data_IF_235471952208
#
_entry.id   IF_235471952208
#
_cell.length_a   1.000
_cell.length_b   1.000
_cell.length_c   1.000
_cell.angle_alpha   90.00
_cell.angle_beta   90.00
_cell.angle_gamma   90.00
#
_symmetry.space_group_name_H-M   'P 1'
#
loop_
_entity.id
_entity.type
_entity.pdbx_description
1 polymer ?
#
# COMPACT_ATOMS: atom_id res chain seq x y z
N UNK A 1 7.70 10.60 -14.56
CA UNK A 1 7.68 9.20 -14.51
C UNK A 1 8.81 8.41 -14.78
N UNK A 2 8.92 7.43 -13.30
CA UNK A 2 10.33 6.69 -13.37
C UNK A 2 9.52 5.49 -14.05
N UNK A 3 10.53 4.04 -14.53
CA UNK A 3 9.88 3.22 -15.47
C UNK A 3 9.46 2.54 -14.74
N UNK A 4 9.28 2.34 -13.16
CA UNK A 4 8.49 1.69 -12.07
C UNK A 4 6.89 2.15 -12.34
N UNK A 5 7.05 2.96 -12.13
CA UNK A 5 5.64 3.96 -12.34
C UNK A 5 5.07 3.48 -13.60
N UNK A 6 5.47 3.65 -14.88
CA UNK A 6 4.75 2.89 -16.50
C UNK A 6 4.43 1.30 -15.82
N UNK A 7 5.05 0.96 -15.71
CA UNK A 7 4.89 -0.70 -15.22
C UNK A 7 3.78 -0.88 -14.47
N UNK A 8 3.23 0.13 -13.27
CA UNK A 8 2.30 -0.34 -12.20
C UNK A 8 1.26 0.00 -12.95
N UNK A 9 1.26 0.85 -13.82
CA UNK A 9 0.11 2.05 -14.22
C UNK A 9 -0.43 1.16 -15.53
N UNK A 10 0.70 0.24 -16.48
CA UNK A 10 0.25 -0.20 -16.89
C UNK A 10 -0.65 -2.02 -16.69
N UNK A 11 -0.18 -2.26 -15.33
CA UNK A 11 -0.45 -3.24 -14.51
C UNK A 11 -2.24 -3.01 -14.19
N UNK A 12 -2.09 -1.36 -13.63
CA UNK A 12 -3.38 -1.04 -13.04
C UNK A 12 -4.77 -0.95 -14.44
N UNK A 13 -4.22 -0.67 -15.87
CA UNK A 13 -4.85 -0.99 -16.81
C UNK A 13 -5.05 -2.51 -17.49
N UNK A 14 -4.40 -3.22 -17.40
CA UNK A 14 -4.90 -4.84 -17.56
C UNK A 14 -6.15 -5.15 -17.37
N UNK A 15 -7.25 -5.58 -18.22
CA UNK A 15 -7.72 -6.08 -18.31
C UNK A 15 -7.76 -7.41 -17.46
N UNK A 16 -8.88 -8.36 -16.46
CA UNK A 16 -8.92 -9.18 -16.16
C UNK A 16 -8.52 -10.53 -16.59
N UNK A 17 -8.30 -10.82 -17.30
CA UNK A 17 -8.27 -12.21 -18.98
C UNK A 17 -6.44 -11.75 -18.85
N UNK A 18 -6.07 -10.75 -18.99
CA UNK A 18 -4.83 -10.79 -19.09
C UNK A 18 -4.13 -10.58 -17.77
N UNK A 19 -4.68 -9.99 -16.45
CA UNK A 19 -4.00 -10.15 -15.57
C UNK A 19 -3.91 -11.28 -14.94
N UNK A 20 -5.12 -12.29 -15.00
CA UNK A 20 -5.45 -13.62 -14.63
C UNK A 20 -3.62 -14.47 -15.81
N UNK A 21 -4.01 -14.53 -17.24
CA UNK A 21 -2.77 -15.31 -17.58
C UNK A 21 -1.07 -14.57 -17.62
N UNK A 22 -1.19 -13.06 -16.68
CA UNK A 22 0.37 -12.67 -16.79
C UNK A 22 1.18 -12.65 -15.26
N UNK A 23 -0.42 -13.21 -14.00
CA UNK A 23 0.07 -13.95 -13.14
C UNK A 23 0.57 -15.35 -13.06
N UNK A 24 -0.11 -16.03 -13.77
CA UNK A 24 -0.08 -17.41 -13.71
C UNK A 24 1.45 -17.56 -14.31
N UNK A 25 2.04 -16.81 -15.57
CA UNK A 25 3.01 -16.61 -16.15
C UNK A 25 4.33 -16.15 -15.39
N UNK A 26 4.35 -14.72 -15.01
CA UNK A 26 5.11 -14.65 -14.06
C UNK A 26 5.44 -14.66 -12.59
N UNK A 27 4.24 -15.35 -11.90
CA UNK A 27 4.52 -15.82 -10.70
C UNK A 27 4.30 -17.19 -9.99
N UNK A 28 3.81 -17.92 -11.35
CA UNK A 28 3.76 -19.67 -11.05
C UNK A 28 3.26 -20.52 -9.94
N UNK A 29 3.74 -21.59 -9.61
CA UNK A 29 3.44 -22.29 -7.98
C UNK A 29 3.15 -21.02 -6.87
N UNK A 30 3.71 -20.00 -6.80
CA UNK A 30 4.02 -19.03 -6.02
C UNK A 30 2.40 -18.29 -5.77
N UNK A 31 1.94 -18.11 -6.57
CA UNK A 31 0.51 -17.29 -6.67
C UNK A 31 -0.92 -18.01 -5.74
N UNK A 32 -1.71 -17.46 -5.02
CA UNK A 32 -2.53 -18.48 -4.26
C UNK A 32 -3.38 -18.32 -4.93
N UNK A 33 -3.69 -19.14 -5.84
CA UNK A 33 -4.76 -19.28 -6.89
C UNK A 33 -6.00 -20.20 -6.07
N UNK A 34 -5.78 -20.95 -5.10
CA UNK A 34 -7.01 -21.33 -4.68
C UNK A 34 -7.83 -20.52 -3.72
N UNK A 35 -7.32 -19.04 -3.43
CA UNK A 35 -8.04 -18.05 -2.80
C UNK A 35 -8.25 -17.19 -3.96
N UNK A 36 -7.96 -16.65 -5.34
CA UNK A 36 -7.70 -15.77 -6.02
C UNK A 36 -9.21 -16.36 -6.87
N UNK A 37 -9.48 -18.02 -6.88
CA UNK A 37 -10.68 -18.87 -7.36
C UNK A 37 -11.76 -18.35 -6.72
N UNK A 38 -11.55 -18.42 -5.66
CA UNK A 38 -12.85 -17.64 -4.52
C UNK A 38 -13.44 -16.16 -4.70
N UNK A 39 -12.45 -15.10 -5.70
CA UNK A 39 -12.82 -14.15 -5.92
C UNK A 39 -13.70 -13.51 -7.28
N UNK A 40 -14.58 -12.84 -7.18
CA UNK A 40 -14.97 -12.29 -8.27
C UNK A 40 -15.21 -10.49 -9.06
N UNK A 41 -15.06 -10.59 -10.10
CA UNK A 41 -15.39 -9.09 -10.28
C UNK A 41 -14.08 -8.41 -9.74
N UNK A 42 -14.70 -7.18 -9.18
CA UNK A 42 -13.19 -6.25 -8.70
C UNK A 42 -12.15 -6.23 -7.76
N UNK A 43 -12.71 -7.73 -6.85
CA UNK A 43 -11.68 -8.15 -5.80
C UNK A 43 -10.54 -9.18 -6.35
N UNK A 44 -11.45 -9.89 -7.71
CA UNK A 44 -10.30 -10.59 -8.25
C UNK A 44 -9.28 -9.85 -9.15
N UNK A 45 -9.57 -8.88 -9.73
CA UNK A 45 -8.73 -7.61 -10.18
C UNK A 45 -7.82 -7.08 -9.46
N UNK A 46 -8.27 -6.40 -8.14
CA UNK A 46 -7.32 -6.14 -7.43
C UNK A 46 -6.35 -6.87 -6.58
N UNK A 47 -6.49 -7.94 -6.15
CA UNK A 47 -6.07 -9.28 -6.05
C UNK A 47 -4.60 -9.40 -7.12
N UNK A 48 -5.24 -9.65 -7.92
CA UNK A 48 -4.31 -10.08 -9.39
C UNK A 48 -3.21 -8.63 -9.70
N UNK A 49 -3.90 -7.54 -9.58
CA UNK A 49 -3.10 -6.79 -9.11
C UNK A 49 -1.81 -6.46 -8.11
N UNK A 50 -2.45 -6.52 -7.24
CA UNK A 50 -1.36 -6.95 -5.77
C UNK A 50 -0.42 -7.72 -6.32
N UNK A 51 -0.73 -8.83 -6.42
CA UNK A 51 0.45 -10.02 -6.67
C UNK A 51 1.28 -9.31 -7.57
N UNK A 52 0.70 -8.95 -8.93
CA UNK A 52 1.68 -7.90 -9.95
C UNK A 52 2.98 -7.24 -9.73
N UNK A 53 2.32 -6.63 -8.88
CA UNK A 53 2.52 -4.98 -8.44
C UNK A 53 3.80 -5.22 -7.39
N UNK A 54 3.48 -6.16 -6.43
CA UNK A 54 4.57 -6.72 -5.61
C UNK A 54 5.48 -7.43 -5.68
N UNK A 55 5.14 -8.84 -6.75
CA UNK A 55 6.22 -9.40 -7.71
C UNK A 55 7.04 -8.01 -8.08
N UNK A 56 6.37 -7.62 -8.64
CA UNK A 56 7.55 -6.84 -9.62
C UNK A 56 8.50 -5.52 -9.26
N UNK A 57 7.98 -5.07 -8.04
CA UNK A 57 8.46 -4.19 -7.13
C UNK A 57 9.46 -4.55 -6.22
N UNK A 58 9.82 -6.02 -5.98
CA UNK A 58 10.48 -6.67 -5.11
C UNK A 58 11.35 -7.70 -5.79
N UNK A 59 11.56 -7.45 -7.51
CA UNK A 59 12.12 -8.35 -7.84
C UNK A 59 12.20 -9.85 -8.25
N UNK A 60 10.52 -10.07 -7.81
CA UNK A 60 10.08 -11.57 -7.95
C UNK A 60 10.34 -11.99 -6.87
N UNK A 61 10.58 -11.49 -5.90
CA UNK A 61 11.18 -11.74 -4.35
C UNK A 61 9.59 -12.23 -3.32
N UNK A 62 8.59 -11.56 -3.39
CA UNK A 62 7.56 -11.31 -2.74
C UNK A 62 6.84 -11.77 -3.54
N UNK A 63 5.69 -12.59 -2.99
CA UNK A 63 4.04 -12.61 -3.56
C UNK A 63 2.99 -12.57 -2.09
N UNK A 64 2.16 -11.59 -2.07
CA UNK A 64 1.37 -11.17 -1.00
C UNK A 64 0.16 -12.91 -0.69
N UNK A 65 0.42 -12.80 0.44
CA UNK A 65 -0.47 -13.83 1.38
C UNK A 65 -1.81 -13.39 1.14
N UNK A 66 -2.51 -14.92 1.52
CA UNK A 66 -4.14 -14.79 1.58
C UNK A 66 -4.14 -13.56 2.67
N UNK A 67 -3.82 -13.82 3.87
CA UNK A 67 -4.38 -12.95 4.81
C UNK A 67 -4.10 -10.86 4.44
N UNK A 68 -3.21 -10.42 3.71
CA UNK A 68 -2.42 -9.53 3.09
C UNK A 68 -3.49 -9.20 1.92
N UNK A 69 -4.08 -9.92 1.08
CA UNK A 69 -4.74 -9.54 0.11
C UNK A 69 -6.53 -9.74 1.18
N UNK A 70 -6.93 -10.48 1.90
CA UNK A 70 -8.15 -10.15 2.57
C UNK A 70 -8.16 -8.82 3.03
N UNK A 71 -6.98 -8.74 3.98
CA UNK A 71 -7.06 -7.15 4.32
C UNK A 71 -7.27 -5.97 4.01
N UNK A 72 -6.77 -6.34 2.48
CA UNK A 72 -6.53 -4.96 1.69
C UNK A 72 -7.81 -4.99 0.82
N UNK A 73 -8.47 -5.91 0.24
CA UNK A 73 -9.21 -5.67 -0.63
C UNK A 73 -10.40 -5.78 0.60
N UNK A 74 -10.48 -6.09 1.96
CA UNK A 74 -11.92 -5.28 2.42
C UNK A 74 -11.37 -3.74 2.61
N UNK A 75 -10.72 -3.12 3.07
CA UNK A 75 -10.28 -2.05 2.97
C UNK A 75 -10.50 -1.14 2.11
N UNK A 76 -10.21 -1.59 0.88
CA UNK A 76 -10.32 -0.99 -0.82
C UNK A 76 -11.92 -1.11 -0.58
N UNK A 77 -12.83 -1.98 0.11
CA UNK A 77 -14.07 -2.44 -0.01
C UNK A 77 -14.50 -1.25 1.03
N UNK A 78 -13.90 -0.22 1.62
CA UNK A 78 -14.57 0.43 2.73
C UNK A 78 -14.97 0.03 3.87
N UNK A 79 -14.72 -1.43 4.32
CA UNK A 79 -14.53 -2.00 5.77
C UNK A 79 -13.80 -1.56 6.62
N UNK A 80 -14.21 -1.46 7.55
CA UNK A 80 -13.16 -1.24 8.98
C UNK A 80 -12.75 -2.95 9.31
N UNK A 81 -11.06 -2.74 9.49
CA UNK A 81 -10.74 -4.19 9.71
C UNK A 81 -9.50 -4.21 10.71
N UNK A 82 -9.86 -5.60 11.59
CA UNK A 82 -8.64 -5.68 12.67
C UNK A 82 -7.80 -7.10 11.65
N UNK A 83 -6.47 -6.80 12.00
CA UNK A 83 -5.72 -7.46 11.44
C UNK A 83 -4.74 -8.26 12.79
N UNK A 84 -5.22 -9.43 13.51
CA UNK A 84 -4.38 -10.06 14.00
C UNK A 84 -2.51 -10.60 13.94
N UNK A 85 -1.59 -10.34 13.76
CA UNK A 85 -0.48 -11.34 13.35
C UNK A 85 0.56 -10.58 13.90
N UNK A 86 1.39 -11.75 13.75
CA UNK A 86 2.93 -11.94 14.90
C UNK A 86 3.51 -10.85 13.97
N UNK A 87 4.65 -10.12 14.85
CA UNK A 87 6.04 -10.20 14.13
C UNK A 87 6.62 -10.61 12.89
N UNK A 88 7.07 -9.96 12.17
CA UNK A 88 7.48 -10.05 11.03
C UNK A 88 6.66 -11.16 9.83
N UNK A 89 5.85 -11.20 10.22
CA UNK A 89 4.44 -11.82 9.31
C UNK A 89 4.55 -10.96 8.01
N UNK A 90 5.17 -10.12 8.01
CA UNK A 90 4.84 -8.76 6.76
C UNK A 90 3.10 -8.03 6.16
N UNK A 91 2.35 -7.84 7.90
CA UNK A 91 1.09 -7.01 8.09
C UNK A 91 1.36 -5.46 7.42
N UNK A 92 2.53 -5.16 7.46
CA UNK A 92 2.89 -3.95 6.76
C UNK A 92 2.18 -4.15 4.97
N UNK A 93 2.58 -5.33 4.56
CA UNK A 93 1.68 -4.95 3.16
C UNK A 93 0.34 -4.31 3.17
N UNK A 94 -0.22 -4.80 3.97
CA UNK A 94 -1.83 -4.67 4.42
C UNK A 94 -1.91 -3.22 3.97
N UNK A 95 -1.20 -2.59 4.34
CA UNK A 95 -1.01 -0.96 4.29
C UNK A 95 -0.40 -0.47 3.16
N UNK A 96 0.13 -0.79 2.38
CA UNK A 96 1.15 -0.83 1.39
C UNK A 96 0.09 -1.20 0.16
N UNK A 97 -0.45 -2.19 -0.22
CA UNK A 97 -1.37 -2.48 -0.87
C UNK A 97 -3.07 -1.87 -1.41
N UNK A 98 -3.59 -1.31 -0.73
CA UNK A 98 -4.53 -0.16 -0.86
C UNK A 98 -3.60 1.07 -1.22
N UNK A 99 -2.29 1.60 -0.67
CA UNK A 99 -1.91 2.28 -1.19
C UNK A 99 -1.55 2.46 -3.03
N UNK A 100 -0.84 1.39 -3.14
CA UNK A 100 -0.39 1.07 -4.72
C UNK A 100 -1.66 0.76 -5.35
N UNK A 101 -3.00 0.50 -4.94
CA UNK A 101 -3.80 -0.44 -5.80
C UNK A 101 -4.36 1.70 -6.33
N UNK A 102 -4.67 2.30 -5.17
CA UNK A 102 -5.11 3.59 -5.57
C UNK A 102 -4.49 4.86 -5.72
N UNK A 103 -3.61 4.61 -6.56
CA UNK A 103 -1.82 5.90 -6.48
C UNK A 103 -2.35 7.31 -6.14
N UNK A 104 -4.07 7.47 -6.50
CA UNK A 104 -4.32 8.79 -5.63
C UNK A 104 -5.26 9.27 -4.84
N UNK A 105 -5.54 8.43 -4.07
CA UNK A 105 -5.85 8.18 -2.23
C UNK A 105 -4.70 8.68 -1.88
N UNK A 106 -4.93 9.74 -0.68
CA UNK A 106 -4.08 9.82 0.40
C UNK A 106 -4.57 9.01 1.45
N UNK A 107 -3.14 8.42 2.69
CA UNK A 107 -3.49 7.22 3.29
C UNK A 107 -3.26 8.18 4.62
N UNK A 108 -3.27 7.85 5.54
CA UNK A 108 -2.79 8.37 7.02
C UNK A 108 -2.83 7.39 8.18
N UNK A 109 -1.70 6.96 8.37
CA UNK A 109 -1.67 5.89 9.42
C UNK A 109 -0.68 6.38 11.15
N UNK A 110 -1.46 6.54 11.47
CA UNK A 110 -1.05 6.61 13.59
C UNK A 110 -0.04 5.78 14.00
N UNK A 111 1.13 6.22 14.06
CA UNK A 111 2.01 5.30 14.72
C UNK A 111 2.93 6.51 15.95
N UNK A 112 2.94 5.56 17.49
CA UNK A 112 3.40 5.98 18.58
C UNK A 112 4.38 6.27 18.40
N UNK A 113 5.34 5.66 17.71
CA UNK A 113 6.79 5.62 18.00
C UNK A 113 7.35 6.13 16.76
N UNK A 114 7.99 7.00 16.86
CA UNK A 114 8.98 7.95 16.44
C UNK A 114 10.16 7.25 15.31
N UNK A 115 10.75 6.47 16.21
CA UNK A 115 11.81 5.04 15.29
C UNK A 115 11.01 4.47 14.50
N UNK A 116 9.73 4.25 14.64
CA UNK A 116 8.91 2.90 14.10
C UNK A 116 8.64 3.65 12.88
N UNK A 117 7.92 5.28 12.67
CA UNK A 117 7.88 6.28 12.02
C UNK A 117 9.28 6.29 10.59
N UNK A 118 10.22 6.31 11.38
CA UNK A 118 11.15 6.84 9.97
C UNK A 118 11.90 5.67 9.51
N UNK A 119 11.79 4.13 10.07
CA UNK A 119 11.85 2.93 8.90
C UNK A 119 10.59 2.62 8.55
N UNK A 120 9.06 2.87 9.12
CA UNK A 120 8.09 2.87 7.77
C UNK A 120 7.94 4.12 6.80
N UNK A 121 8.60 5.34 6.93
CA UNK A 121 8.94 6.44 5.90
C UNK A 121 9.78 5.42 4.50
N UNK A 122 10.93 4.71 4.97
CA UNK A 122 11.78 4.32 4.20
C UNK A 122 11.05 3.28 3.79
N UNK A 123 10.48 2.09 3.89
CA UNK A 123 9.83 1.13 3.38
C UNK A 123 8.79 1.50 2.40
N UNK A 124 8.21 2.67 2.44
CA UNK A 124 7.33 3.11 1.87
C UNK A 124 7.34 3.36 0.55
N UNK A 125 9.35 4.05 1.10
CA UNK A 125 9.64 4.70 -0.36
C UNK A 125 10.44 3.36 -1.12
N UNK A 126 10.55 2.81 -0.87
CA UNK A 126 11.11 1.42 -1.53
C UNK A 126 10.21 0.89 -2.45
N UNK A 127 8.83 1.43 -2.24
CA UNK A 127 7.49 0.85 -3.38
C UNK A 127 6.86 2.11 -3.81
N UNK A 128 8.09 2.88 -3.90
CA UNK A 128 7.54 4.29 -4.72
C UNK A 128 6.44 5.10 -4.35
N UNK A 129 6.08 4.79 -2.83
CA UNK A 129 4.88 5.73 -1.96
C UNK A 129 5.63 6.75 -1.18
N UNK A 130 5.33 8.02 -1.60
CA UNK A 130 5.74 9.67 -1.01
C UNK A 130 5.20 9.83 0.01
N UNK A 131 6.28 9.11 1.38
CA UNK A 131 5.61 9.04 2.29
C UNK A 131 6.62 10.39 3.43
N UNK A 132 5.52 10.92 4.13
CA UNK A 132 6.55 11.71 4.90
C UNK A 132 5.73 11.39 6.56
N UNK A 133 6.81 11.56 7.74
CA UNK A 133 6.61 11.42 8.77
C UNK A 133 6.00 13.41 9.81
N UNK A 134 4.36 13.14 10.52
CA UNK A 134 4.53 14.28 11.03
C UNK A 134 4.08 14.46 12.73
N UNK A 135 5.08 14.51 13.47
CA UNK A 135 5.82 14.36 14.83
C UNK A 135 6.34 16.11 15.28
N UNK A 136 6.58 15.77 16.28
CA UNK A 136 6.89 16.55 17.08
C UNK A 136 8.21 17.54 16.86
N UNK A 137 8.93 16.72 15.75
CA UNK A 137 10.41 17.15 15.19
C UNK A 137 10.03 17.94 13.54
N UNK A 138 8.44 17.93 13.46
CA UNK A 138 7.83 18.42 11.68
C UNK A 138 8.43 19.82 12.18
N UNK A 139 8.95 20.74 10.63
CA UNK A 139 9.49 22.14 11.23
C UNK A 139 7.72 22.94 11.02
N UNK A 140 7.67 23.81 11.50
CA UNK A 140 6.83 24.90 11.24
C UNK A 140 6.84 25.71 9.88
N UNK A 141 7.23 25.16 8.70
CA UNK A 141 7.34 25.56 7.56
C UNK A 141 5.92 25.96 6.77
N UNK A 142 5.63 26.43 6.01
CA UNK A 142 4.44 26.75 5.66
C UNK A 142 4.61 26.21 4.06
N UNK A 143 5.70 26.22 3.53
CA UNK A 143 6.05 25.54 2.10
C UNK A 143 5.54 23.96 2.34
N UNK A 144 6.23 23.27 3.22
CA UNK A 144 5.89 22.53 4.04
C UNK A 144 4.58 22.21 3.94
N UNK A 145 4.01 22.56 4.75
CA UNK A 145 2.40 22.11 5.48
C UNK A 145 1.49 22.85 3.81
N UNK A 146 1.97 23.62 2.93
CA UNK A 146 1.03 23.72 1.78
C UNK A 146 1.55 22.49 0.34
N UNK A 147 2.61 21.76 0.42
CA UNK A 147 2.85 20.87 -0.21
C UNK A 147 2.27 19.56 0.12
N UNK A 148 1.87 19.31 1.60
CA UNK A 148 0.52 17.77 2.25
C UNK A 148 -0.62 18.43 1.90
N UNK A 149 -1.01 19.47 1.52
CA UNK A 149 -2.33 20.21 1.43
C UNK A 149 -2.93 19.57 -0.12
N UNK A 150 -1.58 20.05 -0.93
CA UNK A 150 -1.58 19.87 -2.27
C UNK A 150 -1.39 18.44 -2.84
N UNK A 151 -1.38 17.35 -2.00
CA UNK A 151 -1.06 16.12 -1.99
C UNK A 151 -0.16 15.59 -3.17
N UNK A 152 0.77 16.75 -2.35
CA UNK A 152 2.10 15.87 -2.96
C UNK A 152 3.00 14.37 -2.58
N UNK A 153 2.08 14.51 -1.05
CA UNK A 153 2.65 13.12 -0.42
C UNK A 153 1.41 12.71 -0.66
N UNK A 154 1.44 11.02 -0.75
CA UNK A 154 0.41 9.60 -0.80
C UNK A 154 0.43 9.57 0.22
N UNK A 155 1.42 9.61 1.28
CA UNK A 155 1.44 8.46 2.67
C UNK A 155 1.71 9.72 3.63
N UNK A 156 1.06 9.44 4.75
CA UNK A 156 1.33 10.50 5.82
C UNK A 156 1.30 9.56 7.05
N UNK A 157 2.11 9.38 7.75
CA UNK A 157 2.68 8.96 8.83
C UNK A 157 2.33 9.78 10.42
N UNK A 158 1.75 9.96 10.86
CA UNK A 158 1.66 11.15 11.94
C UNK A 158 1.42 10.36 13.19
N UNK A 159 1.92 10.99 14.56
CA UNK A 159 1.55 10.47 15.70
C UNK A 159 0.39 10.84 16.23
N UNK A 160 0.72 10.12 17.60
CA UNK A 160 -1.33 10.26 18.09
C UNK A 160 -1.51 11.72 18.56
N UNK A 161 0.19 12.38 19.33
CA UNK A 161 -0.05 13.57 19.77
C UNK A 161 -0.20 15.12 18.78
N UNK A 162 0.27 14.69 17.56
CA UNK A 162 0.23 15.48 16.31
C UNK A 162 -1.24 15.69 15.91
N UNK A 163 -2.02 14.10 15.75
CA UNK A 163 -3.30 14.65 15.44
C UNK A 163 -4.42 15.02 16.18
N UNK A 164 -4.31 14.72 17.79
CA UNK A 164 -5.34 14.99 18.76
C UNK A 164 -5.15 16.80 19.27
N UNK A 165 -4.25 17.29 18.43
CA UNK A 165 -4.06 18.74 18.83
C UNK A 165 -4.99 19.67 18.50
N UNK A 166 -6.38 19.24 17.99
CA UNK A 166 -7.31 20.07 16.75
C UNK A 166 -8.33 20.58 17.95
N UNK A 167 -8.10 21.42 18.50
CA UNK A 167 -9.01 22.39 19.22
C UNK A 167 -10.31 23.16 18.83
N UNK A 168 -11.61 22.79 18.71
CA UNK A 168 -12.68 23.52 17.98
C UNK A 168 -12.67 24.89 18.67
#
# INVERSE_FOLDING_TARGET
>A
MDAASVVIESILNLPLHALDQVAREAINDRLPSDYLETLTGQDKIDALRACLIICFLTSSTIVPRVFQLQASIATLNQHDTIITAGTGSGKTLCLLIPMLLRPRSMSVTILPLKRLQATQVLECQKYGIRTIAINEDTPNDPALWKSIKLGEYQHLIVSPEQLGMYKD
#
